data_IF_352543724779
#
_entry.id   IF_352543724779
#
_cell.length_a   1.000
_cell.length_b   1.000
_cell.length_c   1.000
_cell.angle_alpha   90.00
_cell.angle_beta   90.00
_cell.angle_gamma   90.00
#
_symmetry.space_group_name_H-M   'P 1'
#
loop_
_entity.id
_entity.type
_entity.pdbx_description
1 polymer ?
#
# COMPACT_ATOMS: atom_id res chain seq x y z
N UNK A 1 40.42 -19.25 22.93
CA UNK A 1 39.03 -20.23 21.89
C UNK A 1 38.07 -19.58 22.85
N UNK A 2 36.95 -18.92 22.05
CA UNK A 2 35.43 -18.66 22.38
C UNK A 2 35.24 -16.90 22.75
N UNK A 3 34.58 -16.25 21.92
CA UNK A 3 33.67 -16.42 21.24
C UNK A 3 33.71 -15.39 20.08
N UNK A 4 33.74 -16.43 18.62
CA UNK A 4 33.17 -15.86 17.53
C UNK A 4 31.39 -16.04 17.57
N UNK A 5 30.90 -15.03 18.04
CA UNK A 5 29.15 -15.12 17.90
C UNK A 5 29.11 -14.12 16.45
N UNK A 6 28.87 -15.06 15.44
CA UNK A 6 28.70 -14.17 14.45
C UNK A 6 27.78 -13.19 14.15
N UNK A 7 27.94 -11.51 14.39
CA UNK A 7 26.96 -10.79 14.60
C UNK A 7 26.31 -10.47 12.94
N UNK A 8 25.14 -11.47 13.04
CA UNK A 8 24.29 -10.89 11.72
C UNK A 8 24.13 -9.08 11.90
N UNK A 9 24.26 -8.62 10.92
CA UNK A 9 24.24 -6.92 10.55
C UNK A 9 21.99 -6.50 11.71
N UNK A 10 23.00 -5.67 12.43
CA UNK A 10 21.96 -5.07 13.06
C UNK A 10 21.05 -3.89 12.00
N UNK A 11 19.87 -4.58 11.65
CA UNK A 11 19.05 -3.93 10.71
C UNK A 11 18.07 -2.97 11.87
N UNK A 12 17.34 -2.22 11.77
CA UNK A 12 15.98 -1.13 11.53
C UNK A 12 15.34 -1.16 10.41
N UNK A 13 13.98 -1.17 10.45
CA UNK A 13 12.98 -1.00 9.62
C UNK A 13 12.18 0.39 9.86
N UNK A 14 12.28 1.37 8.97
CA UNK A 14 11.83 2.96 9.25
C UNK A 14 10.51 2.36 8.32
N UNK A 15 9.12 2.36 8.77
CA UNK A 15 8.23 1.85 8.04
C UNK A 15 7.55 3.25 8.18
N UNK A 16 6.60 3.59 7.01
CA UNK A 16 5.68 4.86 6.87
C UNK A 16 5.51 4.56 5.25
N UNK A 17 4.25 5.05 4.99
CA UNK A 17 3.94 5.22 3.42
C UNK A 17 4.86 6.27 3.34
N UNK A 18 4.78 6.29 1.49
CA UNK A 18 5.20 7.44 0.83
C UNK A 18 4.48 9.02 1.49
N UNK A 19 5.51 9.61 1.12
CA UNK A 19 5.33 11.51 1.63
C UNK A 19 4.96 11.40 2.96
N UNK A 20 5.01 10.35 3.80
CA UNK A 20 4.71 10.89 5.54
C UNK A 20 6.20 11.20 6.13
N UNK A 21 7.50 11.64 5.39
CA UNK A 21 8.25 12.10 5.80
C UNK A 21 9.35 10.81 5.98
N UNK A 22 9.40 10.00 6.13
CA UNK A 22 10.51 9.02 6.14
C UNK A 22 12.32 8.92 5.78
N UNK A 23 12.31 9.71 3.95
CA UNK A 23 13.39 10.32 4.21
C UNK A 23 13.81 11.34 4.90
N UNK A 24 13.22 12.19 5.26
CA UNK A 24 13.95 13.31 6.41
C UNK A 24 14.43 12.67 7.49
N UNK A 25 13.54 11.32 8.07
CA UNK A 25 14.06 11.07 9.23
C UNK A 25 14.85 10.18 9.35
N UNK A 26 15.39 9.15 7.82
CA UNK A 26 16.41 8.51 7.67
C UNK A 26 17.66 9.07 7.92
N UNK A 27 17.65 10.46 7.16
CA UNK A 27 18.32 11.55 6.96
C UNK A 27 19.56 12.02 8.05
N UNK A 28 18.25 12.14 8.96
CA UNK A 28 18.63 12.83 10.58
C UNK A 28 19.37 11.92 11.34
N UNK A 29 18.59 10.82 10.93
CA UNK A 29 19.34 9.32 11.91
C UNK A 29 20.41 9.23 11.53
N UNK A 30 20.81 8.75 10.38
CA UNK A 30 22.26 8.39 10.37
C UNK A 30 23.09 9.61 9.70
N UNK A 31 22.90 10.58 10.58
CA UNK A 31 23.73 11.82 11.64
C UNK A 31 24.83 11.19 12.50
N UNK A 32 24.00 10.48 13.02
CA UNK A 32 24.92 9.48 14.28
C UNK A 32 25.86 8.43 14.01
N UNK A 33 27.24 8.78 14.33
CA UNK A 33 28.42 8.16 13.84
C UNK A 33 28.10 6.29 13.54
N UNK A 34 27.19 6.02 14.29
CA UNK A 34 27.00 4.44 13.78
C UNK A 34 25.96 4.03 13.52
N UNK A 35 25.35 5.14 12.35
CA UNK A 35 23.70 4.84 11.85
C UNK A 35 24.13 5.25 10.59
N UNK A 36 23.81 4.17 9.64
CA UNK A 36 23.49 4.06 8.04
C UNK A 36 22.41 3.96 7.72
N UNK A 37 21.60 5.02 6.45
CA UNK A 37 20.55 4.70 6.02
C UNK A 37 20.52 5.11 4.39
N UNK A 38 20.77 3.98 3.84
CA UNK A 38 21.04 3.70 2.09
C UNK A 38 19.83 4.19 1.83
N UNK A 39 19.92 5.13 0.15
CA UNK A 39 18.53 5.20 -0.18
C UNK A 39 17.85 4.35 -0.35
N UNK A 40 16.25 3.82 -0.68
CA UNK A 40 15.36 2.86 -0.64
C UNK A 40 15.97 2.28 -1.26
N UNK A 41 16.39 0.88 -0.33
CA UNK A 41 16.63 -0.50 -0.70
C UNK A 41 15.69 -1.10 -1.63
N UNK A 42 14.69 -0.95 -1.32
CA UNK A 42 13.71 -2.07 -1.76
C UNK A 42 14.02 -3.56 -1.40
N UNK A 43 14.73 -4.36 -0.66
CA UNK A 43 15.18 -5.12 -0.76
C UNK A 43 14.51 -6.32 -0.55
N UNK A 44 13.74 -5.96 0.85
CA UNK A 44 12.36 -6.64 1.38
C UNK A 44 11.14 -7.39 0.29
N UNK A 45 10.98 -6.53 -0.06
CA UNK A 45 10.15 -6.31 -1.09
C UNK A 45 10.18 -7.10 -2.67
N UNK A 46 11.57 -7.16 -2.99
CA UNK A 46 12.55 -7.91 -3.94
C UNK A 46 12.36 -9.49 -3.34
N UNK A 47 12.88 -9.49 -2.49
CA UNK A 47 13.23 -11.42 -1.63
C UNK A 47 11.39 -11.74 -1.22
N UNK A 48 10.32 -11.06 -0.77
CA UNK A 48 9.01 -11.42 -0.93
C UNK A 48 8.77 -12.05 -2.10
N UNK A 49 9.21 -11.18 -3.44
CA UNK A 49 8.65 -11.57 -4.58
C UNK A 49 9.82 -12.69 -4.95
N UNK A 50 10.89 -12.95 -4.57
CA UNK A 50 11.87 -13.71 -4.86
C UNK A 50 11.09 -15.20 -5.56
N UNK A 51 11.55 -15.80 -6.44
CA UNK A 51 10.81 -17.13 -7.28
C UNK A 51 9.56 -17.02 -7.91
N UNK A 52 8.62 -15.50 -8.25
CA UNK A 52 7.77 -15.44 -9.25
C UNK A 52 8.48 -15.13 -10.70
N UNK A 53 8.30 -15.49 -11.23
CA UNK A 53 8.44 -15.40 -13.13
C UNK A 53 7.74 -14.63 -13.55
N UNK A 54 7.76 -13.64 -14.21
CA UNK A 54 7.15 -12.78 -15.54
C UNK A 54 6.67 -13.82 -16.61
N UNK A 55 5.77 -13.57 -16.88
CA UNK A 55 4.92 -14.29 -17.40
C UNK A 55 4.97 -14.10 -19.06
N UNK A 56 5.98 -13.46 -19.46
CA UNK A 56 6.58 -13.19 -20.91
C UNK A 56 8.18 -14.10 -20.91
N UNK A 57 8.64 -14.18 -19.67
CA UNK A 57 9.79 -14.83 -19.84
C UNK A 57 9.82 -16.14 -21.54
N UNK A 58 11.04 -15.88 -22.11
CA UNK A 58 11.12 -16.09 -23.49
C UNK A 58 11.68 -17.69 -23.28
N UNK A 59 12.04 -18.11 -22.30
CA UNK A 59 12.21 -19.59 -22.37
C UNK A 59 10.87 -20.45 -21.85
N UNK A 60 9.79 -19.85 -21.28
CA UNK A 60 8.26 -20.68 -21.06
C UNK A 60 9.01 -20.29 -19.88
N UNK A 61 7.60 -19.09 -19.50
CA UNK A 61 7.35 -18.77 -17.99
C UNK A 61 6.66 -19.95 -17.29
N UNK A 62 5.28 -20.84 -17.88
CA UNK A 62 4.98 -21.54 -17.08
C UNK A 62 5.77 -23.03 -16.54
N UNK A 63 6.90 -23.35 -17.55
CA UNK A 63 7.51 -24.38 -17.46
C UNK A 63 8.73 -23.71 -16.26
N UNK A 64 9.36 -22.58 -16.00
CA UNK A 64 10.02 -22.28 -14.94
C UNK A 64 9.54 -21.83 -13.94
N UNK A 65 8.14 -21.27 -13.87
CA UNK A 65 7.18 -21.10 -12.61
C UNK A 65 7.28 -22.18 -11.96
N UNK A 66 6.94 -23.42 -12.75
CA UNK A 66 6.72 -24.92 -11.88
C UNK A 66 7.92 -25.31 -11.23
N UNK A 67 8.88 -25.74 -12.38
CA UNK A 67 10.38 -26.00 -11.89
C UNK A 67 11.18 -25.37 -10.58
N UNK A 68 10.79 -23.82 -10.46
CA UNK A 68 11.63 -23.00 -9.73
C UNK A 68 10.69 -22.85 -8.33
N UNK A 69 9.39 -23.20 -8.18
CA UNK A 69 8.57 -23.03 -7.49
C UNK A 69 8.46 -24.49 -6.80
N UNK A 70 9.09 -26.04 -7.51
CA UNK A 70 9.31 -27.40 -7.24
C UNK A 70 10.31 -27.17 -6.46
N UNK A 71 11.53 -26.41 -6.54
CA UNK A 71 12.75 -26.19 -5.86
C UNK A 71 12.45 -25.17 -4.77
N UNK A 72 11.78 -24.25 -4.88
CA UNK A 72 11.83 -23.44 -3.77
C UNK A 72 11.03 -23.92 -2.68
N UNK A 73 9.85 -25.04 -2.91
CA UNK A 73 9.08 -25.42 -2.20
C UNK A 73 10.05 -26.69 -1.09
N UNK A 74 11.19 -27.13 -1.83
CA UNK A 74 12.14 -28.18 -0.86
C UNK A 74 13.40 -27.12 -0.28
N UNK A 75 13.24 -25.60 0.08
CA UNK A 75 14.30 -25.56 1.01
C UNK A 75 13.54 -24.65 1.51
N UNK A 76 14.40 -23.78 2.57
CA UNK A 76 13.83 -22.94 3.62
C UNK A 76 14.06 -21.76 3.02
N UNK A 77 12.44 -21.12 2.47
CA UNK A 77 12.83 -19.62 2.01
C UNK A 77 13.12 -18.32 2.70
N UNK A 78 12.81 -18.42 3.85
CA UNK A 78 13.13 -17.57 4.64
C UNK A 78 14.49 -17.67 5.14
N UNK A 79 15.26 -18.51 5.51
CA UNK A 79 16.28 -18.83 6.16
C UNK A 79 17.68 -18.44 4.71
N UNK A 80 16.90 -18.98 3.71
CA UNK A 80 17.95 -18.38 1.98
C UNK A 80 17.29 -16.73 2.00
N UNK A 81 16.43 -16.20 2.36
CA UNK A 81 16.25 -14.80 2.01
C UNK A 81 16.92 -13.98 3.15
N UNK A 82 17.09 -14.32 4.26
CA UNK A 82 17.83 -13.62 5.15
C UNK A 82 19.18 -13.90 5.03
N UNK A 83 19.72 -15.24 4.74
CA UNK A 83 21.16 -15.14 4.34
C UNK A 83 21.44 -14.06 2.96
N UNK A 84 20.89 -13.84 2.07
CA UNK A 84 20.98 -13.17 0.93
C UNK A 84 21.04 -11.08 1.59
N UNK A 85 19.81 -11.57 2.43
CA UNK A 85 19.81 -9.92 3.43
C UNK A 85 20.77 -9.27 3.80
N UNK A 86 21.09 -10.95 4.91
CA UNK A 86 22.36 -10.27 5.74
C UNK A 86 23.83 -10.01 5.03
N UNK A 87 24.36 -11.00 4.01
CA UNK A 87 25.23 -10.37 3.13
C UNK A 87 24.70 -9.02 2.19
N UNK A 88 23.98 -8.73 1.72
CA UNK A 88 23.55 -7.13 1.35
C UNK A 88 24.20 -6.33 2.63
N UNK A 89 23.27 -6.29 3.28
CA UNK A 89 23.53 -5.22 4.85
C UNK A 89 24.85 -5.12 5.37
N UNK A 90 25.24 -6.50 5.72
CA UNK A 90 26.73 -6.23 5.65
C UNK A 90 28.04 -5.78 5.20
N UNK A 91 27.93 -5.91 4.28
CA UNK A 91 28.28 -4.94 2.93
C UNK A 91 28.59 -3.37 2.88
N UNK A 92 26.92 -2.94 2.85
CA UNK A 92 26.79 -1.58 3.48
C UNK A 92 27.43 -0.80 4.70
N UNK A 93 27.36 -2.09 5.77
CA UNK A 93 27.90 -1.64 6.98
C UNK A 93 28.98 -1.58 7.30
N UNK A 94 29.73 -2.41 6.59
CA UNK A 94 31.46 -2.32 6.36
C UNK A 94 31.98 -1.59 5.56
N UNK A 95 31.25 -0.98 4.46
CA UNK A 95 31.85 0.20 3.53
C UNK A 95 31.32 1.50 4.16
N UNK A 96 30.10 1.82 5.23
CA UNK A 96 30.40 2.48 6.08
C UNK A 96 30.91 3.24 6.96
N UNK A 97 31.66 1.99 7.69
CA UNK A 97 32.11 1.70 8.62
C UNK A 97 30.89 1.91 9.79
N UNK A 98 29.94 1.51 9.93
CA UNK A 98 29.04 1.95 10.54
C UNK A 98 28.27 0.66 11.17
N UNK A 99 27.25 0.17 12.69
CA UNK A 99 26.87 -0.45 13.40
C UNK A 99 25.36 -0.90 13.01
N UNK A 100 24.61 -0.21 12.61
CA UNK A 100 22.95 -0.42 12.25
C UNK A 100 23.10 0.39 11.08
N UNK A 101 22.17 -0.58 10.22
CA UNK A 101 21.52 0.00 9.15
C UNK A 101 20.13 0.24 9.32
N UNK A 102 19.62 1.51 8.67
CA UNK A 102 18.19 1.91 8.50
C UNK A 102 17.78 1.24 7.00
N UNK A 103 17.00 0.34 7.10
CA UNK A 103 16.13 0.01 5.85
C UNK A 103 14.82 0.68 5.67
N UNK A 104 14.76 1.98 4.95
CA UNK A 104 13.81 2.99 5.13
C UNK A 104 13.40 2.36 3.61
N UNK A 105 12.22 2.11 3.59
CA UNK A 105 11.68 1.77 2.17
C UNK A 105 9.88 1.84 2.20
N UNK A 106 9.11 2.71 1.20
CA UNK A 106 7.62 3.37 2.26
C UNK A 106 6.83 1.91 2.38
N UNK A 107 7.11 1.04 1.23
CA UNK A 107 5.79 0.61 0.94
C UNK A 107 5.77 -0.91 1.91
N UNK A 108 6.95 -0.86 2.53
CA UNK A 108 6.80 -1.77 3.44
C UNK A 108 5.47 -2.68 4.75
N UNK A 109 4.44 -1.54 4.41
CA UNK A 109 3.66 -2.12 4.61
C UNK A 109 2.52 -3.30 4.02
N UNK A 110 3.43 -3.59 2.53
CA UNK A 110 2.95 -4.45 1.94
C UNK A 110 3.83 -6.15 2.58
N UNK A 111 4.72 -5.81 3.05
CA UNK A 111 5.45 -7.26 3.35
C UNK A 111 5.40 -7.33 4.94
N UNK A 112 4.85 -6.67 6.26
CA UNK A 112 5.13 -6.75 7.10
C UNK A 112 5.07 -8.04 8.13
N UNK A 113 4.56 -9.17 7.56
CA UNK A 113 4.29 -10.49 8.07
C UNK A 113 5.86 -11.28 7.39
N UNK A 114 6.41 -10.90 6.38
CA UNK A 114 7.58 -10.98 5.82
C UNK A 114 8.83 -10.56 6.33
N UNK A 115 8.70 -9.46 6.67
CA UNK A 115 9.82 -8.59 7.75
C UNK A 115 9.82 -9.22 9.25
N UNK A 116 8.79 -9.55 9.55
CA UNK A 116 8.45 -10.21 10.83
C UNK A 116 9.35 -11.73 10.92
N UNK A 117 8.76 -12.55 10.23
CA UNK A 117 9.58 -13.93 9.79
C UNK A 117 10.99 -13.84 9.62
N UNK A 118 11.22 -12.74 8.81
CA UNK A 118 12.94 -12.68 8.22
C UNK A 118 13.54 -11.89 9.43
N UNK A 119 13.64 -11.26 10.39
CA UNK A 119 13.84 -10.63 11.35
C UNK A 119 12.80 -10.11 12.25
N UNK A 120 12.75 -11.33 13.24
CA UNK A 120 11.54 -11.09 14.28
C UNK A 120 12.35 -10.48 15.63
N UNK A 121 13.42 -10.18 15.79
CA UNK A 121 14.05 -8.99 16.86
C UNK A 121 14.28 -7.96 16.64
N UNK A 122 14.27 -7.27 15.18
CA UNK A 122 14.57 -5.94 14.19
C UNK A 122 13.70 -5.35 14.77
N UNK A 123 14.50 -3.61 15.59
CA UNK A 123 13.36 -2.40 16.09
C UNK A 123 12.63 -1.92 14.57
N UNK A 124 11.63 -1.97 14.82
CA UNK A 124 11.00 -0.71 13.99
C UNK A 124 10.68 0.75 14.71
N UNK A 125 10.94 1.63 13.28
CA UNK A 125 10.77 3.09 13.24
C UNK A 125 9.08 2.92 12.43
N UNK A 126 8.02 3.08 13.51
CA UNK A 126 6.84 3.14 12.67
C UNK A 126 6.58 5.38 12.58
N UNK A 127 6.46 6.08 11.19
CA UNK A 127 6.76 7.31 10.56
C UNK A 127 4.89 7.40 10.38
N UNK A 128 4.36 8.39 11.75
CA UNK A 128 2.96 8.46 10.92
C UNK A 128 3.13 9.81 10.88
N UNK A 129 2.19 10.27 9.79
CA UNK A 129 1.99 12.23 9.63
C UNK A 129 0.29 11.65 9.06
N UNK A 130 -0.43 13.38 9.10
CA UNK A 130 -1.54 13.28 9.09
C UNK A 130 -2.39 13.06 7.49
N UNK A 131 -2.85 12.21 7.73
CA UNK A 131 -3.52 11.37 6.01
C UNK A 131 -3.84 12.62 5.47
N UNK A 132 -4.61 14.20 5.39
CA UNK A 132 -4.97 15.01 4.47
C UNK A 132 -3.66 15.76 4.17
N UNK A 133 -2.39 15.46 5.09
CA UNK A 133 -1.04 16.68 4.59
C UNK A 133 -0.47 15.44 3.61
N UNK A 134 -0.39 14.55 3.79
CA UNK A 134 -0.34 13.23 2.69
C UNK A 134 -0.90 13.36 1.61
N UNK A 135 -1.95 13.31 1.11
CA UNK A 135 -2.61 13.21 0.33
C UNK A 135 -2.29 14.96 -0.69
N UNK A 136 -2.32 16.03 -0.09
CA UNK A 136 -1.96 17.15 -0.47
C UNK A 136 -0.66 16.86 -0.90
N UNK A 137 0.05 16.44 -0.33
CA UNK A 137 1.96 16.22 -0.84
C UNK A 137 1.78 15.26 -2.11
N UNK A 138 0.67 14.20 -2.11
CA UNK A 138 0.83 13.57 -3.26
C UNK A 138 0.13 14.22 -4.65
N UNK A 139 -0.98 14.83 -4.37
CA UNK A 139 -1.50 15.70 -5.27
C UNK A 139 -0.52 16.58 -5.91
N UNK A 140 0.64 17.66 -5.38
CA UNK A 140 1.08 18.35 -5.49
C UNK A 140 2.53 18.14 -5.70
N UNK A 141 2.66 16.81 -5.59
CA UNK A 141 4.18 16.22 -5.97
C UNK A 141 4.13 15.33 -6.97
N UNK A 142 2.87 14.32 -7.08
CA UNK A 142 2.64 13.23 -8.06
C UNK A 142 1.32 13.31 -8.74
N UNK A 143 0.91 14.46 -8.41
CA UNK A 143 -0.58 14.72 -9.52
C UNK A 143 -1.48 13.70 -9.24
N UNK A 144 -1.09 13.19 -8.03
CA UNK A 144 -2.55 12.14 -7.87
C UNK A 144 -3.98 12.97 -7.63
N UNK A 145 -4.54 12.40 -8.57
CA UNK A 145 -6.49 12.94 -8.32
C UNK A 145 -6.74 12.08 -7.44
N UNK A 146 -7.47 12.82 -6.16
CA UNK A 146 -8.59 12.51 -5.39
C UNK A 146 -9.95 12.53 -5.33
N UNK A 147 -10.10 13.13 -6.52
CA UNK A 147 -11.64 13.69 -7.47
C UNK A 147 -11.43 13.25 -9.17
N UNK A 148 -12.47 12.67 -9.65
CA UNK A 148 -12.71 11.89 -10.74
C UNK A 148 -13.58 12.87 -11.03
N UNK A 149 -13.05 14.35 -12.47
CA UNK A 149 -13.84 15.16 -13.21
C UNK A 149 -14.73 14.73 -13.80
N UNK A 150 -15.28 13.62 -14.42
CA UNK A 150 -16.30 12.63 -14.90
C UNK A 150 -17.26 12.60 -13.39
N UNK A 151 -17.53 12.43 -12.90
CA UNK A 151 -18.00 11.75 -11.58
C UNK A 151 -18.22 12.51 -10.38
N UNK A 152 -19.66 13.30 -9.69
CA UNK A 152 -19.56 13.65 -8.25
C UNK A 152 -18.91 12.33 -7.83
N UNK A 153 -18.17 12.94 -6.33
CA UNK A 153 -17.30 12.37 -4.97
C UNK A 153 -18.00 11.48 -4.11
N UNK A 154 -19.28 10.83 -4.40
CA UNK A 154 -20.13 10.15 -3.20
C UNK A 154 -20.76 9.04 -4.12
N UNK A 155 -20.17 8.62 -4.93
CA UNK A 155 -20.07 7.01 -5.40
C UNK A 155 -19.23 6.09 -5.30
N UNK A 156 -19.00 4.92 -4.95
CA UNK A 156 -18.11 4.04 -5.03
C UNK A 156 -17.97 3.80 -6.37
N UNK A 157 -18.65 4.07 -7.77
CA UNK A 157 -18.85 4.04 -8.87
C UNK A 157 -17.26 4.81 -9.20
N UNK A 158 -17.63 6.14 -9.03
CA UNK A 158 -16.39 7.23 -9.10
C UNK A 158 -14.92 6.76 -8.45
N UNK A 159 -14.78 5.58 -7.55
CA UNK A 159 -13.39 5.44 -7.45
C UNK A 159 -13.26 4.10 -8.15
N UNK A 160 -14.23 3.33 -8.62
CA UNK A 160 -13.95 2.24 -9.59
C UNK A 160 -13.62 2.78 -10.81
N UNK A 161 -14.02 4.15 -11.08
CA UNK A 161 -14.21 4.82 -12.40
C UNK A 161 -12.51 5.16 -12.44
N UNK A 162 -12.34 5.29 -11.57
CA UNK A 162 -10.78 5.70 -10.83
C UNK A 162 -9.74 4.88 -11.43
N UNK A 163 -9.85 3.43 -11.00
CA UNK A 163 -9.40 2.51 -11.00
C UNK A 163 -9.22 1.55 -12.00
N UNK A 164 -10.61 1.45 -13.02
CA UNK A 164 -10.97 0.84 -13.75
C UNK A 164 -11.08 1.71 -15.30
N UNK A 165 -10.91 2.69 -15.15
CA UNK A 165 -10.75 3.92 -16.51
C UNK A 165 -9.43 4.23 -16.56
N UNK A 166 -8.41 3.70 -16.32
CA UNK A 166 -7.51 4.08 -16.98
C UNK A 166 -6.66 5.18 -15.94
N UNK A 167 -6.64 5.00 -14.17
CA UNK A 167 -5.65 5.44 -13.82
C UNK A 167 -3.87 4.74 -14.42
N UNK A 168 -2.81 5.16 -14.62
CA UNK A 168 -1.83 4.73 -14.47
C UNK A 168 -1.68 3.74 -12.75
N UNK A 169 -0.84 2.89 -12.89
CA UNK A 169 -0.42 1.66 -11.64
C UNK A 169 -0.20 2.74 -10.19
N UNK A 170 0.54 3.94 -10.61
CA UNK A 170 1.11 4.89 -9.56
C UNK A 170 -0.02 5.31 -9.07
N UNK A 171 -0.99 5.53 -10.02
CA UNK A 171 -2.66 6.44 -8.64
C UNK A 171 -3.05 5.67 -7.82
N UNK A 172 -3.29 4.41 -8.38
CA UNK A 172 -4.07 2.99 -7.84
C UNK A 172 -3.21 2.56 -6.66
N UNK A 173 -1.64 2.42 -6.88
CA UNK A 173 -0.54 1.94 -5.38
C UNK A 173 -0.78 3.46 -4.75
N UNK A 174 -0.72 4.83 -4.81
CA UNK A 174 -0.73 5.96 -4.14
C UNK A 174 -1.91 5.99 -3.32
N UNK A 175 -2.94 5.51 -3.82
CA UNK A 175 -4.84 5.22 -3.12
C UNK A 175 -4.45 4.20 -2.00
N UNK A 176 -3.91 3.12 -2.55
CA UNK A 176 -3.74 1.69 -1.97
C UNK A 176 -2.78 2.13 -0.49
N UNK A 177 -1.89 3.49 -0.23
CA UNK A 177 -1.13 3.58 0.45
C UNK A 177 -2.13 4.12 1.86
N UNK A 178 -2.64 5.08 1.21
CA UNK A 178 -3.92 5.13 2.16
C UNK A 178 -4.62 4.24 2.93
N UNK A 179 -5.47 3.66 1.85
CA UNK A 179 -6.56 3.08 2.17
C UNK A 179 -6.14 1.54 2.78
N UNK A 180 -4.98 0.90 2.58
CA UNK A 180 -4.39 -0.16 3.20
C UNK A 180 -3.14 -0.48 4.00
N UNK A 181 -2.32 0.47 3.44
CA UNK A 181 -0.94 1.07 3.91
C UNK A 181 -1.21 1.53 5.32
N UNK A 182 -1.55 3.07 5.49
CA UNK A 182 -2.28 3.63 6.66
C UNK A 182 -2.69 2.73 7.97
N UNK A 183 -3.93 1.59 7.76
CA UNK A 183 -4.18 1.10 8.87
C UNK A 183 -3.29 -0.15 8.81
N UNK A 184 -2.56 -1.06 7.96
CA UNK A 184 -1.51 -1.87 8.20
C UNK A 184 -0.53 -1.22 9.32
N UNK A 185 -0.19 -0.20 8.64
CA UNK A 185 0.85 0.34 9.65
C UNK A 185 0.18 0.87 11.18
N UNK A 186 -0.75 1.31 11.29
CA UNK A 186 -0.87 1.61 12.36
C UNK A 186 -1.61 0.25 13.35
N UNK A 187 -1.50 -0.73 12.92
CA UNK A 187 -1.62 -1.95 13.66
C UNK A 187 -0.03 -2.45 13.95
N UNK A 188 0.71 -1.99 13.71
CA UNK A 188 2.02 -2.08 14.34
C UNK A 188 2.39 -1.44 15.35
N UNK A 189 1.79 -0.28 15.57
CA UNK A 189 2.21 0.77 17.16
C UNK A 189 1.97 -0.24 18.49
N UNK A 190 1.34 -1.63 18.48
CA UNK A 190 1.30 -2.51 19.82
C UNK A 190 2.81 -3.08 19.64
N UNK A 191 3.25 -3.54 18.68
CA UNK A 191 4.30 -4.62 18.51
C UNK A 191 5.53 -4.06 19.48
N UNK A 192 6.22 -5.30 19.98
CA UNK A 192 7.40 -4.84 20.66
C UNK A 192 8.62 -4.22 20.04
N UNK A 193 9.61 -3.64 20.57
CA UNK A 193 10.37 -3.13 19.86
C UNK A 193 10.21 -1.68 18.67
N UNK A 194 8.81 -1.65 18.66
CA UNK A 194 8.58 -0.65 17.66
C UNK A 194 7.98 1.06 18.11
N UNK A 195 9.29 1.85 17.39
CA UNK A 195 9.37 2.81 18.00
C UNK A 195 8.03 4.56 17.04
N UNK A 196 7.19 5.02 17.89
CA UNK A 196 5.79 5.60 16.78
C UNK A 196 6.91 7.13 16.89
N UNK A 197 6.91 7.68 15.62
CA UNK A 197 7.26 9.11 15.71
C UNK A 197 6.58 9.97 14.96
N UNK A 198 5.61 11.05 15.11
CA UNK A 198 4.35 11.44 14.62
C UNK A 198 5.45 12.71 13.45
N UNK A 199 5.22 12.68 12.40
CA UNK A 199 6.16 13.71 11.47
C UNK A 199 6.05 15.47 11.73
N UNK A 200 4.53 15.50 12.67
CA UNK A 200 4.51 16.71 12.86
C UNK A 200 5.68 17.61 14.30
N UNK A 201 5.63 15.71 15.25
CA UNK A 201 6.72 16.46 16.22
C UNK A 201 8.00 16.48 15.56
N UNK A 202 8.29 15.73 14.41
CA UNK A 202 9.81 15.69 14.04
C UNK A 202 10.05 16.97 13.30
N UNK A 203 9.35 17.74 12.46
CA UNK A 203 9.49 19.23 11.82
C UNK A 203 9.40 20.33 13.12
N UNK A 204 8.44 20.31 14.01
CA UNK A 204 8.51 20.71 15.58
C UNK A 204 9.38 21.09 15.93
N UNK A 205 9.93 19.62 16.63
CA UNK A 205 11.23 19.62 17.56
C UNK A 205 12.35 18.63 17.08
N UNK A 206 13.03 18.83 15.94
CA UNK A 206 13.58 17.66 15.37
C UNK A 206 14.70 17.32 16.52
N UNK A 207 15.49 18.45 17.06
CA UNK A 207 16.45 17.88 17.88
C UNK A 207 15.89 16.71 19.30
N UNK A 208 14.50 16.99 19.88
CA UNK A 208 14.34 16.16 20.74
C UNK A 208 13.91 14.56 20.57
N UNK A 209 12.83 14.76 18.82
CA UNK A 209 12.28 13.40 18.58
C UNK A 209 13.78 13.19 18.09
N UNK A 210 14.97 13.17 17.26
CA UNK A 210 15.94 12.45 17.59
C UNK A 210 16.47 11.95 18.03
N UNK A 211 17.18 12.58 19.22
CA UNK A 211 17.50 11.96 20.70
C UNK A 211 16.72 11.00 21.28
N UNK A 212 15.22 10.96 21.21
CA UNK A 212 14.33 10.06 21.87
C UNK A 212 14.38 8.93 20.62
N UNK A 213 14.50 8.83 19.56
CA UNK A 213 14.63 7.94 18.82
C UNK A 213 16.07 6.98 18.77
N UNK A 214 17.30 7.74 18.76
CA UNK A 214 18.50 7.44 18.72
C UNK A 214 18.56 6.16 20.76
N UNK A 215 18.11 6.93 21.46
CA UNK A 215 18.19 6.55 22.15
C UNK A 215 17.58 5.04 22.95
N UNK A 216 16.16 5.48 21.69
CA UNK A 216 15.36 3.93 21.92
C UNK A 216 15.76 3.25 21.20
N UNK A 217 16.68 3.27 20.29
CA UNK A 217 17.65 2.34 19.61
C UNK A 217 19.09 1.94 20.36
N UNK A 218 19.18 2.26 21.78
CA UNK A 218 20.19 1.92 22.38
C UNK A 218 21.36 2.83 22.05
N UNK A 219 21.54 3.46 21.29
CA UNK A 219 22.64 4.62 21.31
C UNK A 219 22.39 5.49 21.87
N UNK A 220 23.83 6.96 22.36
CA UNK A 220 24.08 7.83 22.83
C UNK A 220 23.62 8.73 22.13
N UNK A 221 22.78 9.58 22.72
CA UNK A 221 21.87 10.61 22.22
C UNK A 221 22.63 11.92 22.65
N UNK A 222 23.99 11.85 23.47
CA UNK A 222 24.25 13.07 23.83
C UNK A 222 25.40 13.72 22.21
N UNK A 223 25.94 12.91 21.77
CA UNK A 223 27.27 13.24 20.38
C UNK A 223 26.02 13.14 19.13
N UNK A 224 24.86 13.69 18.97
CA UNK A 224 24.23 14.15 17.76
C UNK A 224 24.30 16.07 18.19
N UNK A 225 24.62 16.09 16.89
CA UNK A 225 24.96 18.01 16.48
C UNK A 225 24.18 17.22 15.43
N UNK A 226 22.70 17.53 15.44
CA UNK A 226 21.93 17.91 14.23
C UNK A 226 22.54 19.10 13.45
N UNK A 227 23.12 18.90 12.15
CA UNK A 227 23.59 19.75 11.45
C UNK A 227 22.76 19.97 10.33
N UNK A 228 22.77 21.43 9.96
CA UNK A 228 22.01 21.76 8.70
C UNK A 228 22.05 20.83 7.81
N UNK A 229 20.74 20.83 6.83
CA UNK A 229 20.33 19.67 6.28
C UNK A 229 21.66 19.83 4.58
N UNK A 230 23.06 19.47 5.40
CA UNK A 230 24.69 20.03 4.25
C UNK A 230 25.20 18.44 3.66
N UNK A 231 24.55 17.23 4.52
CA UNK A 231 25.42 15.78 3.93
C UNK A 231 24.26 15.57 3.27
N UNK A 232 23.72 15.92 2.04
CA UNK A 232 22.58 15.41 1.02
C UNK A 232 23.04 14.75 0.24
N UNK A 233 24.58 14.64 0.06
CA UNK A 233 25.60 13.65 -1.23
C UNK A 233 24.83 12.31 -1.90
N UNK A 234 24.52 11.52 -0.46
CA UNK A 234 24.06 10.09 -0.82
C UNK A 234 22.48 10.25 -1.19
N UNK A 235 21.75 11.84 -1.60
CA UNK A 235 20.24 11.72 -2.04
C UNK A 235 20.47 12.07 -3.19
N UNK A 236 22.20 12.38 -3.74
CA UNK A 236 22.33 13.63 -5.16
C UNK A 236 22.04 12.40 -5.83
N UNK A 237 23.03 11.18 -5.56
CA UNK A 237 23.59 10.29 -6.25
C UNK A 237 22.45 9.07 -6.78
N UNK A 238 20.90 9.31 -5.82
CA UNK A 238 20.22 8.34 -6.14
C UNK A 238 19.27 9.09 -6.64
N UNK A 239 18.61 8.42 -7.67
CA UNK A 239 16.91 8.26 -8.21
C UNK A 239 15.93 8.02 -7.20
N UNK A 240 15.86 8.08 -5.88
CA UNK A 240 15.10 6.91 -4.85
C UNK A 240 15.21 8.07 -3.87
N UNK A 241 13.93 8.30 -3.12
CA UNK A 241 14.02 9.22 -1.98
C UNK A 241 12.74 10.39 -2.40
N UNK A 242 12.75 11.03 -1.33
CA UNK A 242 12.18 12.85 -1.53
C UNK A 242 13.21 13.32 -2.05
N UNK A 243 13.22 13.89 -3.39
CA UNK A 243 13.68 15.02 -3.67
C UNK A 243 13.70 16.65 -3.59
N UNK A 244 12.69 16.33 -3.17
CA UNK A 244 12.07 17.90 -2.17
C UNK A 244 13.07 18.36 -1.06
N UNK A 245 13.85 17.03 -0.57
CA UNK A 245 14.62 17.57 0.83
C UNK A 245 15.93 18.42 0.11
N UNK A 246 16.35 17.85 -1.24
CA UNK A 246 17.40 18.65 -1.90
C UNK A 246 17.91 20.10 -2.07
N UNK A 247 16.19 20.16 -1.91
CA UNK A 247 15.87 21.91 -1.58
C UNK A 247 15.74 22.88 -0.77
N UNK A 248 15.69 22.21 0.68
CA UNK A 248 15.71 22.35 2.11
C UNK A 248 17.24 23.44 2.70
N UNK A 249 17.02 23.93 2.94
CA UNK A 249 18.41 24.69 4.21
C UNK A 249 17.99 24.04 5.33
N UNK A 250 17.16 23.93 5.87
CA UNK A 250 17.11 23.45 6.98
C UNK A 250 15.50 23.03 7.35
N UNK A 251 15.14 21.88 8.69
CA UNK A 251 14.07 21.57 8.78
C UNK A 251 12.82 22.46 9.04
N UNK A 252 11.97 22.11 8.12
CA UNK A 252 10.53 23.36 8.67
C UNK A 252 9.63 22.48 8.56
N UNK A 253 8.58 23.30 9.49
CA UNK A 253 6.56 22.88 9.80
C UNK A 253 6.27 23.43 8.82
N UNK A 254 6.21 23.90 7.37
CA UNK A 254 5.86 24.60 6.51
C UNK A 254 4.18 23.86 5.67
N UNK A 255 5.16 22.49 5.63
CA UNK A 255 4.22 21.30 5.28
C UNK A 255 2.86 20.74 6.00
N UNK A 256 3.21 21.44 7.24
CA UNK A 256 2.29 20.48 8.34
C UNK A 256 0.77 20.54 8.12
N UNK A 257 0.17 22.24 7.60
CA UNK A 257 -0.84 22.64 7.46
C UNK A 257 -1.18 22.65 6.24
N UNK A 258 -0.45 22.49 5.21
CA UNK A 258 -0.87 22.57 3.93
C UNK A 258 -1.71 22.29 3.22
N UNK A 259 -2.21 20.80 3.50
CA UNK A 259 -3.91 20.22 2.95
C UNK A 259 -4.56 21.25 3.41
N UNK A 260 -4.36 21.96 4.03
CA UNK A 260 -6.02 23.26 4.78
C UNK A 260 -6.64 23.85 2.96
N UNK A 261 -5.09 24.36 2.75
CA UNK A 261 -5.12 25.31 1.33
C UNK A 261 -5.11 24.37 0.03
N UNK A 262 -4.25 23.28 0.11
CA UNK A 262 -4.01 22.34 -1.19
C UNK A 262 -5.08 21.60 -1.74
N UNK A 263 -6.39 21.08 -0.67
CA UNK A 263 -7.11 20.19 -0.49
C UNK A 263 -8.34 21.04 -0.67
N UNK A 264 -9.71 20.36 -2.22
CA UNK A 264 -10.88 21.17 -1.62
C UNK A 264 -11.55 20.37 -0.68
N UNK A 265 -12.56 20.59 -0.51
CA UNK A 265 -13.67 20.02 0.59
C UNK A 265 -13.93 18.48 -0.10
N UNK A 266 -14.24 18.69 -1.47
CA UNK A 266 -14.43 17.29 -2.19
C UNK A 266 -12.73 16.14 -1.89
N UNK A 267 -12.04 16.72 -2.08
CA UNK A 267 -10.95 16.60 -2.23
C UNK A 267 -10.51 15.90 -0.60
N UNK A 268 -10.76 16.41 0.50
CA UNK A 268 -10.89 16.19 2.10
C UNK A 268 -12.17 15.11 2.35
N UNK A 269 -12.86 15.18 1.99
CA UNK A 269 -14.26 14.17 1.53
C UNK A 269 -13.35 12.95 0.99
N UNK A 270 -13.26 12.92 0.49
CA UNK A 270 -12.26 11.46 -0.31
C UNK A 270 -11.48 10.45 0.48
N UNK A 271 -10.35 11.73 0.74
CA UNK A 271 -9.29 11.22 2.03
C UNK A 271 -10.15 11.02 3.21
N UNK A 272 -11.14 11.42 3.78
CA UNK A 272 -11.82 10.98 5.33
C UNK A 272 -12.70 9.74 4.54
N UNK A 273 -13.08 9.22 3.55
CA UNK A 273 -13.55 8.19 2.92
C UNK A 273 -12.81 7.06 3.08
N UNK A 274 -11.60 6.96 2.36
CA UNK A 274 -10.64 6.02 1.86
C UNK A 274 -10.01 6.10 3.38
N UNK A 275 -9.67 6.87 4.91
CA UNK A 275 -8.67 6.57 5.67
C UNK A 275 -9.72 5.69 6.79
N UNK A 276 -10.90 6.70 6.67
CA UNK A 276 -11.69 6.48 7.73
C UNK A 276 -11.62 7.27 9.13
N UNK A 277 -13.14 8.08 9.61
CA UNK A 277 -13.20 8.98 10.45
C UNK A 277 -12.42 8.26 11.73
N UNK A 278 -12.61 7.23 12.07
CA UNK A 278 -12.17 5.99 13.27
C UNK A 278 -10.56 6.34 13.32
N UNK A 279 -9.93 5.53 11.74
CA UNK A 279 -8.69 5.76 12.04
C UNK A 279 -7.73 6.90 12.14
N UNK A 280 -8.69 7.70 11.79
CA UNK A 280 -8.05 9.69 11.59
C UNK A 280 -7.62 9.72 13.19
N UNK A 281 -8.82 9.51 13.98
CA UNK A 281 -8.87 9.75 15.85
C UNK A 281 -7.70 8.85 16.27
N UNK A 282 -7.65 7.05 15.74
CA UNK A 282 -6.76 6.47 16.22
C UNK A 282 -5.31 6.60 16.23
N UNK A 283 -4.86 7.73 15.08
CA UNK A 283 -3.82 7.72 14.88
C UNK A 283 -3.56 9.29 15.62
N UNK A 284 -4.54 9.88 16.25
CA UNK A 284 -4.60 11.26 16.68
C UNK A 284 -4.84 12.86 15.78
N UNK A 285 -5.31 12.06 14.91
CA UNK A 285 -5.27 13.62 13.75
C UNK A 285 -7.15 13.80 14.33
N UNK A 286 -7.64 13.99 15.18
CA UNK A 286 -9.03 14.14 15.87
C UNK A 286 -9.44 15.15 15.38
N UNK A 287 -8.33 16.70 15.99
CA UNK A 287 -8.13 18.30 15.47
C UNK A 287 -8.65 18.11 14.31
N UNK A 288 -7.44 17.43 13.19
CA UNK A 288 -7.47 17.80 12.02
C UNK A 288 -8.90 17.29 11.08
N UNK A 289 -9.73 15.91 11.41
CA UNK A 289 -10.93 15.65 11.56
C UNK A 289 -11.93 16.79 12.13
N UNK A 290 -11.45 17.45 13.06
CA UNK A 290 -12.70 18.57 13.06
C UNK A 290 -12.32 19.73 12.23
N UNK A 291 -11.84 20.03 12.19
CA UNK A 291 -11.16 21.18 10.96
C UNK A 291 -12.20 20.77 9.98
N UNK A 292 -11.67 19.81 9.35
CA UNK A 292 -12.50 18.77 8.10
C UNK A 292 -14.20 19.23 8.13
N UNK A 293 -14.45 18.65 9.45
CA UNK A 293 -15.91 18.37 9.39
C UNK A 293 -16.56 19.99 9.87
N UNK A 294 -15.82 21.04 10.10
CA UNK A 294 -16.31 22.17 10.56
C UNK A 294 -16.50 23.26 8.89
N UNK A 295 -15.21 22.59 7.90
CA UNK A 295 -15.05 23.00 6.66
C UNK A 295 -16.22 22.18 6.12
N UNK A 296 -17.36 21.49 6.22
CA UNK A 296 -18.72 20.92 5.52
C UNK A 296 -18.17 19.54 5.13
N UNK A 297 -16.93 18.55 5.73
CA UNK A 297 -16.79 16.97 5.23
C UNK A 297 -17.73 16.36 6.45
N UNK A 298 -18.35 15.18 6.31
CA UNK A 298 -19.06 14.39 6.75
C UNK A 298 -18.50 12.92 7.03
N UNK A 299 -18.78 12.24 8.29
CA UNK A 299 -18.29 11.17 8.45
C UNK A 299 -19.38 10.01 7.84
N UNK A 300 -19.12 9.80 6.84
CA UNK A 300 -19.97 8.80 6.03
C UNK A 300 -20.47 7.11 6.80
N UNK A 301 -19.37 7.21 8.20
CA UNK A 301 -19.50 5.97 8.64
C UNK A 301 -18.68 5.01 7.96
N UNK A 302 -18.11 3.85 8.85
CA UNK A 302 -17.25 2.72 8.77
C UNK A 302 -17.81 1.77 7.55
N UNK A 303 -18.86 1.70 6.88
CA UNK A 303 -19.34 0.95 5.88
C UNK A 303 -18.86 1.55 4.46
N UNK A 304 -18.83 2.42 4.80
CA UNK A 304 -18.11 3.28 3.47
C UNK A 304 -16.17 3.19 3.18
N UNK A 305 -15.72 3.09 4.17
CA UNK A 305 -14.62 2.97 3.95
C UNK A 305 -14.37 1.48 4.12
N UNK A 306 -15.13 0.48 4.37
CA UNK A 306 -14.48 -0.87 4.23
C UNK A 306 -15.09 -1.13 3.13
N UNK A 307 -15.92 -0.44 2.16
CA UNK A 307 -16.30 -0.72 0.96
C UNK A 307 -15.38 -0.46 -0.02
N UNK A 308 -14.43 0.42 0.10
CA UNK A 308 -12.80 0.89 -0.73
C UNK A 308 -12.23 0.14 -0.28
N UNK A 309 -11.65 -0.53 0.89
CA UNK A 309 -10.84 -0.95 1.68
C UNK A 309 -11.18 -2.81 0.69
N UNK A 310 -12.23 -3.49 0.50
CA UNK A 310 -12.93 -4.38 -0.12
C UNK A 310 -12.47 -4.10 -1.76
N UNK A 311 -12.41 -3.31 -2.13
CA UNK A 311 -12.48 -2.68 -3.56
C UNK A 311 -10.39 -2.43 -3.37
N UNK A 312 -9.94 -1.91 -3.01
CA UNK A 312 -8.72 -2.13 -3.43
C UNK A 312 -7.93 -3.45 -2.79
N UNK A 313 -8.48 -3.81 -2.20
CA UNK A 313 -7.76 -5.83 -1.56
C UNK A 313 -8.57 -6.55 -2.97
N UNK A 314 -9.59 -6.70 -3.71
CA UNK A 314 -9.59 -7.47 -4.55
C UNK A 314 -8.88 -7.07 -5.64
N UNK A 315 -8.78 -5.74 -5.91
CA UNK A 315 -8.13 -5.16 -6.83
C UNK A 315 -6.34 -5.90 -6.75
N UNK A 316 -6.09 -5.49 -5.49
CA UNK A 316 -4.67 -6.18 -4.83
C UNK A 316 -4.38 -7.64 -5.26
N UNK A 317 -5.19 -8.32 -4.44
CA UNK A 317 -5.05 -9.49 -4.79
C UNK A 317 -5.06 -9.90 -6.24
N UNK A 318 -6.41 -9.37 -6.96
CA UNK A 318 -5.87 -9.67 -8.39
C UNK A 318 -5.03 -9.45 -9.18
N UNK A 319 -3.40 -8.50 -8.63
CA UNK A 319 -2.88 -7.96 -9.38
C UNK A 319 -1.28 -9.29 -9.16
N UNK A 320 -1.41 -9.18 -7.48
CA UNK A 320 -0.64 -10.76 -7.09
C UNK A 320 -1.04 -11.78 -7.47
N UNK A 321 -2.67 -12.38 -7.86
CA UNK A 321 -2.94 -13.50 -8.91
C UNK A 321 -2.13 -13.16 -10.41
N UNK A 322 -2.31 -12.71 -11.11
CA UNK A 322 -1.81 -12.10 -12.36
C UNK A 322 -0.60 -12.23 -12.24
N UNK A 323 0.35 -11.80 -11.28
CA UNK A 323 1.81 -13.02 -10.96
C UNK A 323 1.82 -14.38 -10.12
N UNK A 324 1.20 -15.06 -9.88
CA UNK A 324 0.85 -15.98 -9.24
C UNK A 324 -0.08 -16.96 -9.88
N UNK A 325 0.87 -16.71 -11.00
CA UNK A 325 -0.83 -17.89 -12.52
C UNK A 325 -0.87 -18.80 -11.78
N UNK A 326 -2.33 -18.47 -11.16
CA UNK A 326 -3.08 -20.00 -10.56
C UNK A 326 -2.67 -20.93 -9.94
N UNK A 327 -3.00 -21.24 -8.61
CA UNK A 327 -2.81 -22.37 -7.74
C UNK A 327 -3.68 -23.23 -7.94
N UNK A 328 -2.47 -24.67 -7.69
CA UNK A 328 -2.43 -25.75 -7.73
C UNK A 328 -3.66 -26.00 -7.11
N UNK A 329 -4.59 -26.73 -8.17
CA UNK A 329 -5.71 -27.27 -7.44
C UNK A 329 -6.56 -28.31 -9.14
N UNK A 330 -5.22 -28.91 -9.28
CA UNK A 330 -5.91 -30.20 -10.27
C UNK A 330 -5.04 -31.22 -9.86
N UNK A 331 -5.35 -31.65 -8.33
CA UNK A 331 -4.55 -33.25 -8.57
C UNK A 331 -5.40 -34.10 -9.18
N UNK A 332 -5.39 -34.17 -10.29
CA UNK A 332 -6.28 -35.69 -11.01
C UNK A 332 -5.25 -35.47 -12.57
N UNK A 333 -3.93 -35.64 -13.02
CA UNK A 333 -3.41 -35.78 -13.81
C UNK A 333 -2.37 -36.58 -13.94
N UNK A 334 -1.91 -37.64 -12.98
CA UNK A 334 -0.98 -38.36 -12.96
C UNK A 334 -1.37 -40.00 -13.52
N UNK A 335 -3.03 -40.42 -14.35
CA UNK A 335 -3.07 -41.69 -14.87
C UNK A 335 -2.60 -42.14 -16.20
N UNK A 336 -1.79 -40.68 -16.64
CA UNK A 336 -1.44 -40.75 -18.17
C UNK A 336 -0.19 -41.52 -18.72
N UNK A 337 0.61 -41.51 -17.44
CA UNK A 337 2.26 -41.09 -17.78
C UNK A 337 2.34 -43.31 -17.62
N UNK A 338 1.71 -44.07 -17.58
CA UNK A 338 1.97 -45.75 -16.84
C UNK A 338 1.82 -46.92 -17.90
N UNK A 339 1.10 -46.42 -19.14
CA UNK A 339 0.53 -47.67 -20.17
C UNK A 339 0.63 -47.37 -21.26
N UNK A 340 2.27 -46.95 -21.22
CA UNK A 340 3.03 -47.13 -23.22
C UNK A 340 4.82 -47.45 -23.15
N UNK A 341 4.79 -48.59 -22.17
CA UNK A 341 6.25 -49.03 -22.62
C UNK A 341 5.45 -51.17 -23.32
N UNK A 342 5.22 -50.92 -24.43
CA UNK A 342 5.50 -52.20 -24.68
C UNK A 342 5.39 -52.13 -26.43
N UNK A 343 6.57 -52.54 -27.50
CA UNK A 343 6.31 -53.34 -28.78
C UNK A 343 6.35 -51.94 -29.74
N UNK A 344 7.83 -51.93 -30.18
CA UNK A 344 7.89 -51.97 -31.58
C UNK A 344 7.66 -53.31 -32.24
N UNK A 345 7.20 -53.31 -33.80
CA UNK A 345 8.39 -52.83 -34.97
C UNK A 345 7.63 -52.16 -36.35
N UNK A 346 8.02 -50.92 -36.50
CA UNK A 346 8.54 -50.72 -37.94
C UNK A 346 7.15 -50.58 -39.55
N UNK A 347 7.07 -49.85 -39.52
CA UNK A 347 6.27 -49.36 -41.17
C UNK A 347 6.02 -48.14 -41.69
N UNK A 348 5.93 -48.02 -43.12
CA UNK A 348 6.50 -46.61 -43.53
C UNK A 348 5.36 -45.57 -43.93
N UNK A 349 5.65 -44.03 -43.79
CA UNK A 349 5.01 -43.58 -44.24
C UNK A 349 3.42 -43.14 -44.69
N UNK A 350 2.78 -42.09 -44.22
CA UNK A 350 2.47 -40.73 -44.58
C UNK A 350 1.75 -40.14 -43.60
N UNK A 351 1.45 -38.75 -43.83
CA UNK A 351 0.86 -37.48 -43.29
C UNK A 351 0.54 -37.65 -42.26
N UNK A 352 1.20 -36.73 -41.06
CA UNK A 352 0.47 -36.20 -40.07
C UNK A 352 0.39 -34.71 -40.06
N UNK A 353 -0.40 -34.06 -41.06
CA UNK A 353 -1.40 -32.62 -40.64
C UNK A 353 -2.62 -32.94 -40.69
N UNK A 354 -2.86 -33.03 -39.42
CA UNK A 354 -4.18 -33.06 -38.65
C UNK A 354 -4.80 -33.06 -36.62
N UNK A 355 -3.52 -32.60 -36.25
CA UNK A 355 -3.60 -32.98 -35.33
C UNK A 355 -3.07 -31.82 -34.38
N UNK A 356 -2.30 -31.16 -35.00
CA UNK A 356 -1.88 -29.79 -34.34
C UNK A 356 -2.70 -28.45 -33.92
N UNK A 357 -4.27 -28.53 -34.38
CA UNK A 357 -5.21 -27.44 -34.78
C UNK A 357 -6.38 -27.62 -33.94
N UNK A 358 -6.42 -28.86 -33.37
CA UNK A 358 -7.39 -28.86 -32.18
C UNK A 358 -7.46 -28.25 -30.73
N UNK A 359 -5.83 -28.38 -30.54
CA UNK A 359 -5.77 -28.06 -29.31
C UNK A 359 -5.35 -26.33 -28.62
N UNK A 360 -5.38 -25.80 -29.62
CA UNK A 360 -5.61 -24.08 -29.37
C UNK A 360 -7.30 -23.64 -29.56
N UNK A 361 -7.70 -24.22 -30.01
CA UNK A 361 -9.45 -23.96 -30.17
C UNK A 361 -10.17 -23.94 -28.70
N UNK A 362 -9.93 -25.48 -27.88
CA UNK A 362 -10.42 -25.79 -26.90
C UNK A 362 -10.05 -24.55 -25.64
N UNK A 363 -8.45 -24.58 -25.47
CA UNK A 363 -8.19 -23.74 -24.87
C UNK A 363 -8.86 -21.82 -25.38
N UNK A 364 -8.88 -21.49 -26.28
CA UNK A 364 -9.24 -19.80 -26.51
C UNK A 364 -10.96 -20.46 -26.02
N UNK A 365 -11.59 -21.35 -26.43
CA UNK A 365 -13.30 -21.72 -26.12
C UNK A 365 -13.46 -21.53 -24.31
N UNK A 366 -12.61 -22.25 -23.58
CA UNK A 366 -12.38 -21.95 -22.37
C UNK A 366 -11.98 -20.48 -21.73
N UNK A 367 -10.91 -20.13 -22.08
CA UNK A 367 -10.73 -18.47 -21.98
C UNK A 367 -11.81 -17.99 -22.20
N UNK A 368 -12.46 -18.09 -23.09
CA UNK A 368 -13.49 -17.26 -23.82
C UNK A 368 -14.70 -17.15 -22.58
N UNK A 369 -14.93 -18.54 -22.61
CA UNK A 369 -16.03 -18.71 -21.00
C UNK A 369 -15.91 -18.32 -19.87
N UNK A 370 -14.34 -18.06 -19.41
CA UNK A 370 -14.19 -17.90 -18.23
C UNK A 370 -14.61 -16.46 -18.17
N UNK A 371 -13.92 -15.55 -19.32
CA UNK A 371 -14.15 -14.26 -19.69
C UNK A 371 -15.39 -13.83 -19.47
N UNK A 372 -16.53 -14.40 -20.17
CA UNK A 372 -18.13 -14.52 -20.36
C UNK A 372 -18.45 -14.48 -18.85
N UNK A 373 -18.24 -15.38 -18.28
CA UNK A 373 -18.95 -15.55 -17.21
C UNK A 373 -18.27 -14.75 -16.26
N UNK A 374 -17.50 -13.95 -16.17
CA UNK A 374 -16.84 -12.65 -15.21
C UNK A 374 -17.52 -11.81 -15.48
N UNK A 375 -17.84 -11.32 -16.93
CA UNK A 375 -18.38 -10.18 -17.80
C UNK A 375 -20.05 -10.74 -17.04
N UNK A 376 -20.57 -11.71 -16.65
CA UNK A 376 -21.68 -11.47 -16.22
C UNK A 376 -21.91 -11.38 -14.61
N UNK A 377 -20.91 -11.90 -13.81
CA UNK A 377 -20.52 -11.46 -12.37
C UNK A 377 -20.80 -10.52 -12.09
N UNK A 378 -19.99 -9.89 -13.32
CA UNK A 378 -19.33 -8.24 -13.23
C UNK A 378 -20.67 -7.31 -13.27
N UNK A 379 -21.54 -7.27 -14.16
CA UNK A 379 -22.28 -7.10 -14.75
C UNK A 379 -23.95 -7.12 -13.82
N UNK A 380 -23.89 -8.55 -12.51
CA UNK A 380 -25.14 -8.60 -12.21
C UNK A 380 -24.71 -8.21 -10.66
N UNK A 381 -23.23 -7.89 -9.68
CA UNK A 381 -23.00 -6.81 -9.05
C UNK A 381 -23.10 -5.39 -9.41
N UNK A 382 -23.11 -5.01 -10.89
CA UNK A 382 -23.38 -3.89 -11.02
C UNK A 382 -25.18 -3.41 -10.75
N UNK A 383 -25.55 -4.53 -11.43
CA UNK A 383 -27.30 -4.10 -11.38
C UNK A 383 -27.47 -4.11 -9.91
N UNK A 384 -27.24 -5.20 -9.40
CA UNK A 384 -27.49 -5.19 -7.70
C UNK A 384 -27.26 -3.46 -7.33
N UNK A 385 -26.09 -3.20 -6.92
CA UNK A 385 -25.72 -2.19 -6.91
C UNK A 385 -26.70 -0.79 -7.39
N UNK A 386 -26.77 -0.86 -8.69
CA UNK A 386 -28.08 0.06 -9.24
C UNK A 386 -29.35 0.25 -8.46
N UNK A 387 -29.71 -0.92 -8.89
CA UNK A 387 -30.89 -1.48 -7.51
C UNK A 387 -31.26 -0.61 -6.07
N UNK A 388 -30.10 -1.10 -6.04
CA UNK A 388 -29.87 -0.44 -4.33
C UNK A 388 -29.95 0.84 -3.85
N UNK A 389 -28.77 1.64 -5.08
CA UNK A 389 -28.94 3.17 -5.55
C UNK A 389 -30.47 3.54 -5.85
N UNK A 390 -31.42 2.56 -6.46
CA UNK A 390 -32.52 3.60 -6.63
C UNK A 390 -33.53 3.14 -5.69
N UNK A 391 -33.54 2.11 -5.03
CA UNK A 391 -34.32 2.06 -3.85
C UNK A 391 -33.72 2.86 -2.33
N UNK A 392 -32.48 3.54 -2.48
CA UNK A 392 -31.96 4.58 -1.24
C UNK A 392 -32.53 6.17 -2.38
N UNK A 393 -32.24 5.93 -3.26
CA UNK A 393 -32.67 7.60 -4.03
C UNK A 393 -33.95 7.55 -4.06
N UNK A 394 -35.53 6.31 -3.84
CA UNK A 394 -36.22 6.55 -3.67
C UNK A 394 -36.77 7.12 -1.69
N UNK A 395 -36.18 6.26 -1.24
CA UNK A 395 -35.74 6.75 0.40
C UNK A 395 -35.73 7.86 0.37
N UNK A 396 -34.86 8.88 0.21
CA UNK A 396 -34.35 10.11 -0.10
C UNK A 396 -35.54 11.27 -0.08
N UNK A 397 -36.01 10.51 -1.67
CA UNK A 397 -37.26 11.10 -2.19
C UNK A 397 -38.37 11.57 -1.42
N UNK A 398 -38.83 10.28 -0.68
CA UNK A 398 -40.07 10.10 0.55
C UNK A 398 -39.72 10.65 1.88
N UNK A 399 -38.48 10.89 2.15
CA UNK A 399 -38.33 11.74 3.47
C UNK A 399 -37.86 13.55 2.92
N UNK A 400 -37.50 14.07 1.88
CA UNK A 400 -37.55 15.17 1.59
C UNK A 400 -39.33 15.55 1.25
N UNK A 401 -39.65 14.80 0.63
CA UNK A 401 -41.75 14.64 0.65
C UNK A 401 -42.22 15.26 1.92
N UNK A 402 -41.69 14.36 2.87
CA UNK A 402 -42.17 14.34 4.42
C UNK A 402 -41.17 15.72 4.73
N UNK A 403 -40.38 16.04 5.13
CA UNK A 403 -39.86 17.19 5.32
C UNK A 403 -41.07 18.23 5.00
N UNK A 404 -41.26 18.65 3.58
CA UNK A 404 -41.64 19.43 3.04
C UNK A 404 -43.07 19.98 3.32
N UNK A 405 -43.80 18.59 3.71
CA UNK A 405 -45.09 18.61 4.45
C UNK A 405 -45.23 18.92 5.45
N UNK A 406 -44.14 18.42 6.68
CA UNK A 406 -43.80 19.30 8.16
C UNK A 406 -43.48 20.96 7.89
N UNK A 407 -42.64 21.40 6.96
CA UNK A 407 -42.44 22.56 6.53
C UNK A 407 -43.96 23.61 6.86
N UNK A 408 -44.40 23.47 5.13
CA UNK A 408 -46.09 24.21 5.20
C UNK A 408 -46.88 23.64 6.32
N UNK A 409 -47.00 22.37 7.08
CA UNK A 409 -47.67 22.20 8.39
C UNK A 409 -47.41 23.48 9.57
N UNK A 410 -45.88 23.79 9.95
CA UNK A 410 -45.01 24.68 10.67
C UNK A 410 -45.79 25.82 10.40
N UNK A 411 -45.62 26.28 8.87
CA UNK A 411 -46.08 28.08 8.17
C UNK A 411 -47.65 28.24 8.42
N UNK A 412 -48.98 27.12 8.46
CA UNK A 412 -50.09 27.04 8.97
C UNK A 412 -50.37 26.83 10.29
N UNK A 413 -49.87 26.73 11.16
CA UNK A 413 -49.74 26.62 12.77
C UNK A 413 -49.50 28.30 13.03
N UNK A 414 -48.32 28.43 12.08
CA UNK A 414 -48.10 29.97 12.45
C UNK A 414 -49.12 31.13 12.20
N UNK A 415 -49.16 30.74 11.27
CA UNK A 415 -50.01 31.76 10.61
C UNK A 415 -51.89 31.85 11.28
N UNK A 416 -52.62 30.75 11.62
CA UNK A 416 -53.24 30.28 12.33
C UNK A 416 -53.16 31.13 14.31
N UNK A 417 -52.02 31.00 14.78
CA UNK A 417 -51.50 31.55 16.25
C UNK A 417 -51.28 33.21 15.77
N UNK A 418 -51.09 33.88 14.56
CA UNK A 418 -50.98 35.41 14.06
C UNK A 418 -52.26 35.70 14.10
N UNK A 419 -53.46 34.67 14.13
CA UNK A 419 -54.46 35.34 13.43
C UNK A 419 -55.52 35.27 15.48
N UNK A 420 -54.93 35.12 16.20
CA UNK A 420 -55.68 34.81 17.24
C UNK A 420 -54.73 35.59 18.67
N UNK A 421 -53.65 36.23 18.05
CA UNK A 421 -53.64 37.47 18.65
C UNK A 421 -53.64 38.93 18.30
#
# INVERSE_FOLDING_TARGET
>A
MSRDVSHFPAVCFLLGVPRSGTTLLAHLLQQHPDITAPPEPWLMLALEAFGRVDRRHAAGASLIQAATHEFLGRIDHISVSRAFADAAYSQYLAAAGKRTLIDKTPRYWMVLDYLHSLYPEAPHILLLRNPYAIAASLKSTWGIPFVSERCPPTSVSCLADLVIGTPTAAVALALADLVLGLPALAAQRGRPHTQTVHYEHLVERPDEEIRRVIAALGYDPSGIIVPAVEQTEYLRLSSFGDRRLLKKKAVDNRSVETWRTELTIEEMQTVTDLVGAELLVELGYEQSLQHAKDAGIVDRGKAVTERYRQVFRTWWDLRRGEADGIPAGASECNSIFRQAEENTPIGSNSSTYGEAQRLPQLKIAENLQLATSMVAQLKQALMASEDDRATQLEAIRNRDATIEALRREVVRLEQSLAKET
#
